data_IF_664695727173
#
_entry.id   IF_664695727173
#
_cell.length_a   1.000
_cell.length_b   1.000
_cell.length_c   1.000
_cell.angle_alpha   90.00
_cell.angle_beta   90.00
_cell.angle_gamma   90.00
#
_symmetry.space_group_name_H-M   'P 1'
#
loop_
_entity.id
_entity.type
_entity.pdbx_description
1 polymer ?
#
# COMPACT_ATOMS: atom_id res chain seq x y z
N UNK A 1 0.85 7.47 3.64
CA UNK A 1 0.95 6.00 3.67
C UNK A 1 1.31 5.46 2.26
N UNK A 2 2.35 4.61 2.19
CA UNK A 2 2.69 3.86 0.94
C UNK A 2 1.95 2.50 0.88
N UNK A 3 0.63 2.54 0.57
CA UNK A 3 -0.25 1.34 0.44
C UNK A 3 -0.45 0.50 1.76
N UNK A 4 -1.40 -0.44 1.74
CA UNK A 4 -1.33 -1.67 2.59
C UNK A 4 -0.14 -2.60 2.16
N UNK A 5 -0.17 -3.12 0.92
CA UNK A 5 0.89 -3.98 0.34
C UNK A 5 0.77 -3.98 -1.22
N UNK A 6 -0.37 -4.45 -1.77
CA UNK A 6 -0.66 -4.43 -3.22
C UNK A 6 -1.73 -3.33 -3.50
N UNK A 7 -1.33 -2.29 -4.26
CA UNK A 7 -2.26 -1.26 -4.79
C UNK A 7 -2.16 -1.29 -6.32
#
# INVERSE_FOLDING_TARGET
RACRFFC
#
